data_IF_265912565797
#
_entry.id   IF_265912565797
#
_cell.length_a   1.000
_cell.length_b   1.000
_cell.length_c   1.000
_cell.angle_alpha   90.00
_cell.angle_beta   90.00
_cell.angle_gamma   90.00
#
_symmetry.space_group_name_H-M   'P 1'
#
loop_
_entity.id
_entity.type
_entity.pdbx_description
1 polymer ?
#
# COMPACT_ATOMS: atom_id res chain seq x y z
N UNK A 1 -0.72 -13.62 16.18
CA UNK A 1 0.18 -12.82 14.78
C UNK A 1 -0.47 -12.00 14.81
N UNK A 2 0.06 -10.42 14.94
CA UNK A 2 -0.45 -9.05 14.33
C UNK A 2 -0.74 -9.35 12.92
N UNK A 3 -2.29 -8.80 12.66
CA UNK A 3 -2.44 -9.21 11.57
C UNK A 3 -2.51 -7.56 10.95
N UNK A 4 -1.70 -7.86 9.69
CA UNK A 4 -1.70 -6.44 8.80
C UNK A 4 -2.80 -6.31 8.42
N UNK A 5 -2.94 -5.32 8.78
CA UNK A 5 -4.48 -4.86 8.50
C UNK A 5 -4.78 -4.49 7.26
N UNK A 6 -3.64 -4.92 6.37
CA UNK A 6 -3.78 -5.06 5.02
C UNK A 6 -2.95 -5.97 4.12
N UNK A 7 -3.27 -6.83 3.32
CA UNK A 7 -2.52 -7.76 2.58
C UNK A 7 -2.08 -7.40 1.18
N UNK A 8 -1.02 -8.73 0.52
CA UNK A 8 -0.15 -8.17 -0.57
C UNK A 8 -1.14 -7.36 -1.94
N UNK A 9 -2.34 -8.67 -2.12
CA UNK A 9 -3.07 -8.13 -2.89
C UNK A 9 -3.79 -6.91 -2.86
N UNK A 10 -4.28 -6.25 -1.26
CA UNK A 10 -4.72 -4.59 -1.05
C UNK A 10 -3.65 -3.76 -1.46
N UNK A 11 -2.39 -4.16 -1.76
CA UNK A 11 -1.20 -3.14 -1.79
C UNK A 11 -1.07 -2.73 -3.45
N UNK A 12 -1.36 -4.10 -4.19
CA UNK A 12 -1.40 -4.41 -5.47
C UNK A 12 -2.49 -3.83 -6.05
N UNK A 13 -3.80 -3.55 -5.44
CA UNK A 13 -4.91 -2.88 -6.26
C UNK A 13 -4.91 -1.50 -6.04
N UNK A 14 -4.33 -0.85 -5.21
CA UNK A 14 -3.71 0.06 -4.37
C UNK A 14 -2.78 0.69 -5.43
N UNK A 15 -1.60 0.02 -5.58
CA UNK A 15 -0.84 0.36 -7.10
C UNK A 15 -1.51 0.73 -8.21
N UNK A 16 -2.71 -0.31 -8.84
CA UNK A 16 -3.33 0.18 -9.82
C UNK A 16 -3.89 1.24 -9.57
N UNK A 17 -4.80 1.36 -8.48
CA UNK A 17 -5.79 2.27 -8.33
C UNK A 17 -4.80 3.94 -8.56
N UNK A 18 -3.89 3.81 -8.41
CA UNK A 18 -2.58 4.93 -8.59
C UNK A 18 -2.25 5.33 -10.07
N UNK A 19 -2.29 3.84 -10.73
CA UNK A 19 -1.46 4.08 -12.26
C UNK A 19 -2.75 3.93 -13.11
N UNK A 20 -3.88 3.40 -12.97
CA UNK A 20 -4.75 3.09 -13.86
C UNK A 20 -6.02 3.84 -13.55
N UNK A 21 -6.54 3.78 -12.22
CA UNK A 21 -7.65 4.63 -12.24
C UNK A 21 -7.24 5.89 -11.54
N UNK A 22 -6.06 6.42 -11.42
CA UNK A 22 -5.64 7.84 -11.17
C UNK A 22 -5.60 8.77 -9.68
N UNK A 23 -5.97 7.68 -8.98
CA UNK A 23 -6.38 7.95 -7.67
C UNK A 23 -4.74 8.69 -7.30
N UNK A 24 -4.81 9.50 -6.30
CA UNK A 24 -3.91 10.12 -5.26
C UNK A 24 -3.13 8.39 -4.58
N UNK A 25 -1.88 8.64 -4.12
CA UNK A 25 -1.51 7.96 -3.60
C UNK A 25 -2.29 7.69 -1.65
N UNK A 26 -2.84 9.10 -1.17
CA UNK A 26 -3.52 8.89 -0.41
C UNK A 26 -5.16 8.05 -0.29
N UNK A 27 -5.23 8.52 -1.28
CA UNK A 27 -6.81 8.19 -1.48
C UNK A 27 -7.03 6.38 -1.95
N UNK A 28 -5.68 6.10 -2.64
CA UNK A 28 -5.68 4.57 -2.98
C UNK A 28 -5.49 3.98 -1.54
N UNK A 29 -4.19 4.51 -1.00
CA UNK A 29 -3.93 4.32 0.52
C UNK A 29 -5.27 4.01 1.36
N UNK A 30 -5.85 4.57 1.46
CA UNK A 30 -7.41 4.94 2.36
C UNK A 30 -8.40 4.04 2.27
N UNK A 31 -8.36 4.05 0.96
CA UNK A 31 -9.50 3.14 -0.08
C UNK A 31 -9.17 1.34 0.72
N UNK A 32 -8.03 1.33 0.36
CA UNK A 32 -7.12 -0.41 0.61
C UNK A 32 -7.10 -0.31 2.40
N UNK A 33 -7.17 0.49 3.23
CA UNK A 33 -6.62 0.33 4.82
C UNK A 33 -5.20 0.89 5.17
N UNK A 34 -4.45 1.18 4.06
CA UNK A 34 -3.02 0.77 4.33
C UNK A 34 -2.50 2.62 4.60
N UNK A 35 -1.07 2.20 5.16
CA UNK A 35 -0.33 3.66 5.79
C UNK A 35 -0.37 4.31 4.19
N UNK A 36 -0.36 5.28 3.77
CA UNK A 36 0.28 6.19 2.22
C UNK A 36 2.10 5.71 2.31
N UNK A 37 2.58 5.57 2.98
CA UNK A 37 4.07 5.56 3.44
C UNK A 37 3.84 4.15 2.91
N UNK A 38 3.51 2.94 3.23
CA UNK A 38 3.45 1.65 2.65
C UNK A 38 2.87 1.41 1.31
N UNK A 39 2.33 2.14 0.27
CA UNK A 39 2.07 2.32 -0.54
C UNK A 39 2.74 2.80 -1.74
N UNK A 40 3.60 4.20 -0.80
CA UNK A 40 5.28 5.03 -1.80
C UNK A 40 5.76 3.79 -1.75
N UNK A 41 6.37 3.69 -0.53
CA UNK A 41 7.50 2.54 -0.83
C UNK A 41 7.42 1.21 -1.65
N UNK A 42 6.09 0.70 -1.91
CA UNK A 42 6.24 0.02 -2.83
C UNK A 42 6.38 0.20 -4.66
N UNK A 43 5.64 1.40 -4.42
CA UNK A 43 5.80 2.50 -5.82
C UNK A 43 7.09 2.40 -5.98
N UNK A 44 7.80 2.65 -5.18
CA UNK A 44 9.33 3.13 -5.11
C UNK A 44 10.11 1.87 -5.68
N UNK A 45 9.36 0.50 -5.51
CA UNK A 45 10.06 -0.54 -5.20
C UNK A 45 11.38 -1.21 -3.85
N UNK A 46 10.72 -1.24 -3.08
CA UNK A 46 11.20 -0.56 -2.04
C UNK A 46 10.33 -1.73 -1.11
N UNK A 47 10.82 -2.41 -0.72
CA UNK A 47 9.98 -3.78 -0.59
C UNK A 47 9.73 -3.56 1.58
N UNK A 48 8.55 -3.69 2.08
CA UNK A 48 8.16 -3.59 3.00
C UNK A 48 9.45 -3.45 4.05
N UNK A 49 9.85 -2.67 4.65
CA UNK A 49 10.37 -2.90 5.97
C UNK A 49 9.41 -3.88 6.72
N UNK A 50 10.52 -5.05 7.03
CA UNK A 50 9.83 -5.75 8.18
C UNK A 50 9.93 -5.07 9.69
N UNK A 51 8.40 -5.07 9.56
CA UNK A 51 8.14 -3.70 11.25
C UNK A 51 9.79 -4.74 12.16
N UNK A 52 10.85 -3.77 12.32
CA UNK A 52 11.58 -4.95 13.63
C UNK A 52 10.19 -4.51 15.20
N UNK A 53 10.15 -5.76 15.38
CA UNK A 53 9.62 -6.17 16.63
C UNK A 53 9.67 -5.55 17.43
#
# INVERSE_FOLDING_TARGET
>A
MPQTPYTEDDVIEAMLDVTDNGLSQHEAAQKHGMPQTTLSDRLRGIPPKPEVI
#
